data_IF_411940949077
#
_entry.id   IF_411940949077
#
_cell.length_a   1.000
_cell.length_b   1.000
_cell.length_c   1.000
_cell.angle_alpha   90.00
_cell.angle_beta   90.00
_cell.angle_gamma   90.00
#
_symmetry.space_group_name_H-M   'P 1'
#
loop_
_entity.id
_entity.type
_entity.pdbx_description
1 polymer ?
#
# COMPACT_ATOMS: atom_id res chain seq x y z
N UNK A 1 -13.01 40.24 -26.13
CA UNK A 1 -12.34 39.53 -24.93
C UNK A 1 -13.92 38.60 -24.48
N UNK A 2 -13.78 37.34 -25.00
CA UNK A 2 -14.63 37.10 -24.02
C UNK A 2 -14.56 35.48 -24.24
N UNK A 3 -14.04 34.57 -23.48
CA UNK A 3 -13.75 32.95 -23.07
C UNK A 3 -14.46 32.39 -23.49
N UNK A 4 -14.99 31.67 -24.88
CA UNK A 4 -15.90 30.79 -24.82
C UNK A 4 -15.13 29.19 -24.10
N UNK A 5 -15.79 28.99 -22.99
CA UNK A 5 -14.92 28.14 -21.85
C UNK A 5 -15.49 26.71 -22.56
N UNK A 6 -14.83 25.83 -23.42
CA UNK A 6 -14.66 24.79 -23.59
C UNK A 6 -14.89 23.95 -22.47
N UNK A 7 -16.24 23.20 -22.34
CA UNK A 7 -16.99 22.43 -21.27
C UNK A 7 -16.77 21.06 -21.81
N UNK A 8 -15.57 20.93 -21.72
CA UNK A 8 -15.75 19.17 -21.89
C UNK A 8 -16.63 18.08 -21.27
N UNK A 9 -17.93 18.48 -21.75
CA UNK A 9 -19.30 17.71 -21.31
C UNK A 9 -18.06 16.16 -21.43
N UNK A 10 -18.24 15.99 -19.60
CA UNK A 10 -17.69 14.47 -19.18
C UNK A 10 -19.04 13.63 -19.78
N UNK A 11 -18.46 13.13 -21.12
CA UNK A 11 -18.90 11.80 -21.73
C UNK A 11 -19.60 10.75 -21.02
N UNK A 12 -21.03 10.43 -20.85
CA UNK A 12 -21.25 9.41 -19.85
C UNK A 12 -20.68 8.08 -20.37
N UNK A 13 -20.09 7.99 -21.92
CA UNK A 13 -19.22 6.69 -21.71
C UNK A 13 -17.82 6.71 -20.86
N UNK A 14 -17.18 7.74 -20.59
CA UNK A 14 -16.13 7.55 -19.55
C UNK A 14 -16.25 6.86 -18.37
N UNK A 15 -17.67 7.42 -17.34
CA UNK A 15 -18.20 6.49 -16.52
C UNK A 15 -18.10 5.29 -17.00
N UNK A 16 -18.89 4.65 -17.64
CA UNK A 16 -19.14 3.24 -18.05
C UNK A 16 -17.58 2.41 -18.69
N UNK A 17 -16.55 2.83 -19.26
CA UNK A 17 -15.45 2.43 -19.57
C UNK A 17 -14.59 2.12 -17.79
N UNK A 18 -14.64 2.58 -16.85
CA UNK A 18 -13.94 2.08 -15.70
C UNK A 18 -14.75 1.01 -15.16
N UNK A 19 -15.60 0.56 -15.09
CA UNK A 19 -16.37 -0.52 -14.49
C UNK A 19 -16.10 -1.67 -14.19
N UNK A 20 -14.82 -1.81 -14.91
CA UNK A 20 -14.63 -3.40 -15.06
C UNK A 20 -12.80 -3.21 -14.75
N UNK A 21 -12.30 -1.67 -14.14
CA UNK A 21 -11.24 -1.91 -12.99
C UNK A 21 -11.61 -1.81 -11.78
N UNK A 22 -11.00 -2.24 -11.08
CA UNK A 22 -11.32 -2.53 -9.42
C UNK A 22 -10.73 -1.53 -8.81
N UNK A 23 -11.00 -1.07 -8.00
CA UNK A 23 -10.72 0.21 -7.09
C UNK A 23 -8.90 0.04 -6.37
N UNK A 24 -8.03 0.89 -6.69
CA UNK A 24 -6.60 0.95 -6.76
C UNK A 24 -6.99 -0.18 -5.16
N UNK A 25 -6.24 -0.72 -4.58
CA UNK A 25 -6.16 -1.47 -3.52
C UNK A 25 -4.71 -1.53 -2.97
N UNK A 26 -4.21 -0.39 -2.23
CA UNK A 26 -2.40 0.05 -2.04
C UNK A 26 -2.11 -1.06 -0.98
N UNK A 27 -2.81 -1.20 0.29
CA UNK A 27 -2.47 -2.20 1.02
C UNK A 27 -2.48 -3.68 0.64
N UNK A 28 -3.14 -4.19 -0.12
CA UNK A 28 -2.98 -5.32 -1.17
C UNK A 28 -1.84 -5.76 -1.83
N UNK A 29 -1.63 -4.52 -2.55
CA UNK A 29 -0.65 -3.92 -3.54
C UNK A 29 0.67 -3.97 -2.61
N UNK A 30 1.04 -3.37 -1.21
CA UNK A 30 2.15 -3.41 -0.67
C UNK A 30 2.27 -4.89 -0.45
N UNK A 31 1.48 -5.46 0.40
CA UNK A 31 1.10 -7.49 1.36
C UNK A 31 1.93 -7.92 0.00
N UNK A 32 0.90 -7.76 -1.39
CA UNK A 32 1.34 -9.03 -2.21
C UNK A 32 3.10 -8.56 -2.85
N UNK A 33 3.47 -7.37 -2.41
CA UNK A 33 5.17 -7.41 -2.69
C UNK A 33 5.61 -7.79 -2.12
N UNK A 34 5.24 -7.88 -0.39
CA UNK A 34 5.93 -8.36 0.28
C UNK A 34 6.31 -9.95 0.33
N UNK A 35 5.20 -10.25 -0.27
CA UNK A 35 5.16 -11.97 -0.13
C UNK A 35 4.85 -12.56 -1.30
N UNK A 36 6.24 -12.01 -2.42
CA UNK A 36 6.58 -12.28 -3.22
C UNK A 36 7.72 -13.95 -3.30
N UNK A 37 7.08 -14.75 -4.26
CA UNK A 37 7.65 -15.82 -3.84
C UNK A 37 8.98 -16.17 -4.21
N UNK A 38 9.24 -15.77 -4.52
CA UNK A 38 11.14 -15.04 -5.67
C UNK A 38 11.95 -14.15 -4.33
N UNK A 39 11.58 -14.07 -3.24
CA UNK A 39 12.07 -13.09 -2.60
C UNK A 39 12.45 -13.86 -1.31
N UNK A 40 13.02 -13.09 -0.50
CA UNK A 40 13.44 -13.41 0.68
C UNK A 40 11.98 -13.17 1.88
N UNK A 41 12.03 -14.23 2.85
CA UNK A 41 10.48 -13.70 3.67
C UNK A 41 10.95 -12.27 4.83
N UNK A 42 9.83 -11.72 4.36
CA UNK A 42 9.57 -10.38 4.55
C UNK A 42 9.71 -10.91 6.50
N UNK A 43 10.30 -9.71 6.73
CA UNK A 43 10.30 -9.28 8.71
C UNK A 43 9.75 -8.42 8.87
N UNK A 44 9.13 -7.47 8.54
CA UNK A 44 8.72 -5.72 8.88
C UNK A 44 8.51 -4.96 7.35
N UNK A 45 7.18 -4.19 7.51
CA UNK A 45 7.36 -3.19 6.84
C UNK A 45 7.22 -1.75 7.13
N UNK A 46 8.15 -1.09 6.47
CA UNK A 46 8.39 0.24 6.77
C UNK A 46 7.50 1.02 5.90
N UNK A 47 7.07 2.34 6.66
CA UNK A 47 6.80 2.86 5.74
C UNK A 47 6.62 4.62 6.39
N UNK A 48 6.36 5.14 5.41
CA UNK A 48 6.45 7.06 5.98
C UNK A 48 5.23 7.38 6.57
N UNK A 49 5.27 8.51 7.42
CA UNK A 49 3.55 8.54 8.14
C UNK A 49 2.45 9.11 7.27
N UNK A 50 2.66 9.41 6.06
CA UNK A 50 1.81 9.76 5.43
C UNK A 50 0.97 8.27 4.61
N UNK A 51 1.76 7.50 4.40
CA UNK A 51 1.74 6.27 3.64
C UNK A 51 1.01 5.36 4.76
N UNK A 52 1.45 5.90 6.33
CA UNK A 52 0.62 5.07 7.63
C UNK A 52 -0.72 5.37 7.29
N UNK A 53 -1.01 6.67 7.31
CA UNK A 53 -2.39 7.29 7.67
C UNK A 53 -3.21 7.00 5.99
N UNK A 54 -2.60 6.60 5.27
CA UNK A 54 -3.10 6.19 4.04
C UNK A 54 -3.73 4.55 4.08
N UNK A 55 -2.70 3.61 4.94
CA UNK A 55 -3.32 2.33 4.91
C UNK A 55 -4.36 2.20 6.18
N UNK A 56 -4.50 3.08 7.23
CA UNK A 56 -5.18 3.19 8.33
C UNK A 56 -6.72 3.72 7.68
N UNK A 57 -6.71 4.77 6.18
CA UNK A 57 -8.14 5.44 5.96
C UNK A 57 -8.69 4.26 5.18
N UNK A 58 -7.74 3.25 4.32
CA UNK A 58 -8.37 1.93 3.10
C UNK A 58 -8.67 0.82 4.06
N UNK A 59 -8.31 0.36 5.52
CA UNK A 59 -8.77 -0.47 6.33
C UNK A 59 -10.02 -0.49 6.63
N UNK A 60 -10.66 -2.02 6.86
CA UNK A 60 -11.43 -1.91 7.43
C UNK A 60 -11.54 -1.97 9.37
N UNK A 61 -12.78 -1.20 9.72
CA UNK A 61 -12.73 -1.34 11.37
C UNK A 61 -11.50 -1.97 12.40
N UNK A 62 -11.56 -3.17 11.98
CA UNK A 62 -10.95 -4.65 12.84
C UNK A 62 -10.44 -4.61 12.27
N UNK A 63 -9.27 -4.67 11.20
CA UNK A 63 -7.86 -4.35 10.46
C UNK A 63 -7.34 -3.14 11.33
N UNK A 64 -7.75 -1.70 10.91
CA UNK A 64 -7.28 -0.82 11.31
C UNK A 64 -7.41 -0.74 13.06
N UNK A 65 -7.92 -1.42 13.90
CA UNK A 65 -7.68 -1.91 15.44
C UNK A 65 -6.58 -2.47 15.16
N UNK A 66 -6.10 -3.59 14.72
CA UNK A 66 -5.00 -4.05 14.89
C UNK A 66 -3.85 -3.96 14.04
N UNK A 67 -3.73 -2.66 13.81
CA UNK A 67 -2.80 -1.91 13.05
C UNK A 67 -2.21 -0.63 13.94
N UNK A 68 -3.30 0.04 14.84
CA UNK A 68 -3.51 1.22 15.64
C UNK A 68 -2.50 0.20 16.98
N UNK A 69 -3.20 -0.74 17.14
CA UNK A 69 -2.77 -1.25 19.01
C UNK A 69 -1.86 -2.01 18.80
N UNK A 70 -1.41 -2.99 17.42
CA UNK A 70 -0.20 -4.07 17.91
C UNK A 70 0.64 -3.61 16.52
N UNK A 71 0.75 -2.60 15.78
CA UNK A 71 1.48 -2.27 14.68
C UNK A 71 1.98 -3.60 13.27
N UNK A 72 0.60 -4.34 13.08
CA UNK A 72 0.37 -5.24 12.82
C UNK A 72 -0.37 -5.30 11.38
N UNK A 73 0.02 -5.54 10.00
CA UNK A 73 -0.77 -5.23 8.69
C UNK A 73 -1.00 -6.87 8.29
N UNK A 74 -1.73 -7.29 7.59
CA UNK A 74 -2.19 -8.64 6.79
C UNK A 74 -2.49 -9.74 7.53
N UNK A 75 -3.06 -10.48 6.80
CA UNK A 75 -3.80 -11.79 7.04
C UNK A 75 -3.93 -12.48 6.48
N UNK A 76 -3.37 -13.74 6.82
CA UNK A 76 -3.30 -14.88 7.90
C UNK A 76 -1.88 -14.63 8.36
N UNK A 77 -1.22 -14.21 7.87
CA UNK A 77 0.30 -14.13 8.54
C UNK A 77 0.24 -12.20 8.32
N UNK A 78 0.56 -11.73 9.74
CA UNK A 78 0.85 -10.64 9.74
C UNK A 78 1.93 -10.03 9.70
N UNK A 79 2.57 -8.57 9.34
CA UNK A 79 3.80 -8.38 9.31
C UNK A 79 3.76 -6.83 10.00
N UNK A 80 5.26 -7.12 10.70
CA UNK A 80 4.99 -5.75 11.53
C UNK A 80 4.86 -4.25 10.88
N UNK A 81 4.70 -3.49 11.09
CA UNK A 81 4.55 -2.07 10.68
C UNK A 81 5.20 -1.25 11.36
N UNK A 82 5.96 -0.67 10.78
CA UNK A 82 6.82 0.44 11.22
C UNK A 82 6.62 1.52 10.55
N UNK A 83 6.90 2.97 11.47
CA UNK A 83 6.72 4.23 10.90
C UNK A 83 7.84 4.89 10.98
N UNK A 84 8.63 4.76 9.53
CA UNK A 84 9.84 5.70 9.17
C UNK A 84 10.41 6.71 8.48
N UNK A 85 10.07 8.00 8.86
CA UNK A 85 9.91 9.45 8.52
C UNK A 85 11.05 9.65 7.59
N UNK A 86 12.48 8.41 7.29
CA UNK A 86 13.62 8.70 6.68
C UNK A 86 13.27 8.28 5.53
N UNK A 87 12.44 7.63 4.99
CA UNK A 87 12.39 6.67 3.79
C UNK A 87 12.04 7.92 2.73
N UNK A 88 12.56 7.44 1.88
CA UNK A 88 12.40 7.97 0.36
C UNK A 88 10.40 8.27 0.20
N UNK A 89 10.48 9.89 -0.21
CA UNK A 89 8.93 10.51 -0.47
C UNK A 89 8.27 8.76 -1.73
N UNK A 90 8.80 8.61 -2.73
CA UNK A 90 8.55 7.60 -3.55
C UNK A 90 9.34 6.11 -3.66
N UNK A 91 8.85 5.07 -2.67
CA UNK A 91 7.56 4.68 -2.93
C UNK A 91 6.65 5.27 -2.03
N UNK A 92 7.75 5.47 -0.95
CA UNK A 92 7.26 5.77 0.75
C UNK A 92 7.20 4.49 1.29
N UNK A 93 7.34 3.50 1.23
CA UNK A 93 8.01 2.43 2.03
C UNK A 93 8.91 1.24 1.60
N UNK A 94 9.59 0.28 2.10
CA UNK A 94 9.91 -0.31 2.33
C UNK A 94 9.62 -1.71 2.55
N UNK A 95 9.81 -3.06 2.11
CA UNK A 95 10.21 -4.43 2.81
C UNK A 95 11.59 -4.75 3.36
N UNK A 96 11.65 -4.76 4.27
CA UNK A 96 12.69 -5.42 5.39
C UNK A 96 12.37 -7.17 5.52
N UNK A 97 13.62 -7.99 4.51
CA UNK A 97 13.65 -9.33 4.76
C UNK A 97 14.78 -9.47 5.39
N UNK A 98 14.15 -11.23 5.87
CA UNK A 98 15.78 -11.97 6.47
C UNK A 98 16.84 -11.91 5.51
N UNK A 99 18.27 -11.56 6.43
CA UNK A 99 19.21 -11.76 5.38
C UNK A 99 19.31 -13.49 5.15
N UNK A 100 19.58 -13.48 3.75
CA UNK A 100 20.04 -15.11 3.21
C UNK A 100 20.51 -15.46 4.12
N UNK A 101 20.43 -16.61 4.62
CA UNK A 101 21.01 -17.79 5.19
C UNK A 101 22.70 -17.79 4.81
N UNK A 102 23.60 -17.35 4.96
CA UNK A 102 25.01 -17.93 4.47
C UNK A 102 24.94 -19.41 4.61
N UNK A 103 24.76 -20.33 3.71
CA UNK A 103 24.58 -21.75 4.01
C UNK A 103 26.21 -21.93 4.56
N UNK A 104 26.15 -22.22 5.92
CA UNK A 104 27.21 -22.75 6.51
C UNK A 104 28.05 -24.00 5.44
N UNK A 105 28.71 -23.72 4.64
CA UNK A 105 29.86 -24.49 4.35
C UNK A 105 30.20 -25.68 4.62
#
# INVERSE_FOLDING_TARGET
MDEVLARREASPDRAAQHRHWRRPDPVGDILATAWSSAAAEPREIRVRPEVYHRILAELDPVERALVEERRLLGSPIALPLVVDAQLPLLPGFEIVRARPHATAA
#
